data_IF_830975096307
#
_entry.id   IF_830975096307
#
_cell.length_a   1.000
_cell.length_b   1.000
_cell.length_c   1.000
_cell.angle_alpha   90.00
_cell.angle_beta   90.00
_cell.angle_gamma   90.00
#
_symmetry.space_group_name_H-M   'P 1'
#
loop_
_entity.id
_entity.type
_entity.pdbx_description
1 polymer ?
#
# COMPACT_ATOMS: atom_id res chain seq x y z
N UNK A 1 40.41 -28.92 23.32
CA UNK A 1 39.33 -29.04 22.13
C UNK A 1 40.64 -28.97 20.94
N UNK A 2 41.62 -29.70 20.54
CA UNK A 2 42.93 -29.62 19.47
C UNK A 2 42.26 -29.41 18.64
N UNK A 3 42.28 -28.26 17.81
CA UNK A 3 41.47 -28.04 16.44
C UNK A 3 42.86 -28.87 15.56
N UNK A 4 43.26 -29.70 14.83
CA UNK A 4 43.99 -29.90 13.59
C UNK A 4 43.57 -29.88 11.96
N UNK A 5 44.78 -28.96 11.84
CA UNK A 5 43.89 -28.49 10.16
C UNK A 5 44.47 -29.71 9.47
N UNK A 6 44.14 -29.69 8.47
CA UNK A 6 44.52 -30.69 7.33
C UNK A 6 45.65 -30.66 6.58
N UNK A 7 46.50 -29.48 6.94
CA UNK A 7 47.12 -28.74 5.64
C UNK A 7 48.36 -27.84 6.10
N UNK A 8 49.57 -29.68 6.77
CA UNK A 8 50.49 -29.20 7.23
C UNK A 8 51.09 -28.62 8.37
N UNK A 9 51.97 -28.26 8.88
CA UNK A 9 52.10 -27.97 10.70
C UNK A 9 51.71 -26.48 10.73
N UNK A 10 50.02 -26.40 10.30
CA UNK A 10 49.42 -25.10 11.13
C UNK A 10 49.27 -25.16 12.65
N UNK A 11 50.08 -23.84 12.84
CA UNK A 11 49.66 -23.70 14.52
C UNK A 11 48.21 -23.49 15.15
N UNK A 12 47.94 -24.51 15.93
CA UNK A 12 46.17 -24.38 16.27
C UNK A 12 45.85 -23.18 16.93
N UNK A 13 44.88 -22.17 16.47
CA UNK A 13 44.45 -21.61 16.98
C UNK A 13 44.70 -20.78 18.07
N UNK A 14 44.12 -22.56 19.31
CA UNK A 14 44.76 -21.95 20.61
C UNK A 14 46.05 -21.83 21.19
N UNK A 15 46.71 -22.51 20.39
CA UNK A 15 48.11 -22.10 20.43
C UNK A 15 48.84 -20.63 20.14
N UNK A 16 48.09 -19.99 18.98
CA UNK A 16 48.47 -19.07 18.59
C UNK A 16 47.84 -17.58 19.53
N UNK A 17 46.75 -18.24 20.39
CA UNK A 17 45.55 -17.37 21.29
C UNK A 17 46.68 -17.13 22.39
N UNK A 18 47.10 -18.19 23.17
CA UNK A 18 47.98 -18.94 24.28
C UNK A 18 49.53 -18.16 24.40
N UNK A 19 49.78 -17.41 22.93
CA UNK A 19 51.20 -16.56 22.74
C UNK A 19 52.33 -17.71 23.40
N UNK A 20 51.92 -19.16 22.94
CA UNK A 20 52.80 -20.07 23.29
C UNK A 20 54.32 -20.01 22.25
N UNK A 21 53.91 -19.41 21.21
CA UNK A 21 55.18 -19.28 19.99
C UNK A 21 56.04 -17.62 20.50
N UNK A 22 56.66 -17.59 21.84
CA UNK A 22 57.72 -16.17 21.71
C UNK A 22 58.67 -16.01 20.31
N UNK A 23 57.64 -15.65 19.76
CA UNK A 23 58.54 -15.14 18.45
C UNK A 23 60.34 -14.94 18.66
N UNK A 24 60.92 -14.04 19.98
CA UNK A 24 61.80 -13.80 19.80
C UNK A 24 63.01 -14.94 20.09
N UNK A 25 62.58 -15.93 20.74
CA UNK A 25 63.95 -17.29 20.56
C UNK A 25 63.52 -18.52 19.37
N UNK A 26 62.46 -18.74 18.67
CA UNK A 26 62.08 -19.24 17.32
C UNK A 26 63.19 -18.80 16.50
N UNK A 27 64.49 -19.79 16.86
CA UNK A 27 65.28 -19.95 15.32
C UNK A 27 64.81 -20.41 14.25
N UNK A 28 63.64 -21.07 13.87
CA UNK A 28 63.23 -21.65 12.89
C UNK A 28 62.27 -20.68 12.08
N UNK A 29 62.86 -20.40 11.07
CA UNK A 29 61.42 -19.86 9.90
C UNK A 29 60.19 -20.43 9.73
N UNK A 30 59.34 -19.72 9.83
CA UNK A 30 57.93 -20.82 9.32
C UNK A 30 57.88 -20.73 8.03
N UNK A 31 57.66 -22.36 7.91
CA UNK A 31 57.92 -22.48 6.02
C UNK A 31 58.74 -23.49 5.87
N UNK A 32 59.56 -23.67 6.83
CA UNK A 32 61.00 -24.33 7.03
C UNK A 32 61.06 -25.65 7.55
N UNK A 33 59.93 -26.05 8.04
CA UNK A 33 59.78 -27.22 9.30
C UNK A 33 58.80 -27.94 8.29
N UNK A 34 59.34 -29.41 8.31
CA UNK A 34 58.84 -30.64 7.60
C UNK A 34 57.38 -31.17 8.54
N UNK A 35 56.17 -31.20 7.97
CA UNK A 35 55.40 -32.12 8.39
C UNK A 35 55.52 -32.98 9.23
N UNK A 36 55.50 -34.11 10.58
CA UNK A 36 55.91 -34.92 10.85
C UNK A 36 54.46 -35.91 10.64
N UNK A 37 55.01 -36.67 10.08
CA UNK A 37 54.09 -37.41 9.73
C UNK A 37 54.15 -38.91 10.74
N UNK A 38 54.90 -39.04 11.38
CA UNK A 38 54.79 -39.79 12.22
C UNK A 38 54.22 -39.33 13.57
N UNK A 39 54.29 -38.47 14.03
CA UNK A 39 53.17 -37.44 15.06
C UNK A 39 52.10 -37.95 14.37
N UNK A 40 51.34 -37.00 13.38
CA UNK A 40 50.55 -36.98 12.41
C UNK A 40 49.63 -38.52 12.55
N UNK A 41 50.15 -39.47 12.33
CA UNK A 41 50.00 -41.00 12.17
C UNK A 41 49.62 -41.73 13.71
N UNK A 42 50.20 -41.19 14.88
CA UNK A 42 50.03 -41.53 16.32
C UNK A 42 48.70 -41.01 16.47
N UNK A 43 48.33 -39.67 16.58
CA UNK A 43 47.04 -38.98 16.46
C UNK A 43 45.87 -39.34 16.12
N UNK A 44 46.03 -39.50 14.49
CA UNK A 44 44.90 -40.31 13.87
C UNK A 44 44.73 -41.51 14.31
N UNK A 45 45.39 -42.16 15.18
CA UNK A 45 45.11 -43.22 15.37
C UNK A 45 44.76 -43.48 16.75
N UNK A 46 44.66 -41.78 17.86
CA UNK A 46 44.32 -41.83 18.94
C UNK A 46 43.06 -42.12 19.20
N UNK A 47 42.56 -43.00 20.38
CA UNK A 47 40.92 -43.58 21.01
C UNK A 47 40.37 -42.19 20.80
N UNK A 48 39.07 -41.99 20.24
CA UNK A 48 38.09 -40.79 19.94
C UNK A 48 37.07 -41.45 20.43
N UNK A 49 36.05 -40.69 21.07
CA UNK A 49 34.45 -40.62 22.03
C UNK A 49 33.77 -39.17 21.43
N UNK A 50 32.76 -39.70 20.74
CA UNK A 50 31.82 -38.69 20.61
C UNK A 50 31.63 -37.73 21.63
N UNK A 51 31.28 -35.96 21.54
CA UNK A 51 30.98 -35.31 22.20
C UNK A 51 29.28 -35.41 22.58
N UNK A 52 28.89 -35.46 21.49
CA UNK A 52 27.00 -35.22 21.93
C UNK A 52 26.96 -36.24 22.74
N UNK A 53 26.24 -35.53 23.70
CA UNK A 53 25.69 -36.87 24.77
C UNK A 53 24.46 -37.36 23.93
N UNK A 54 24.37 -38.94 24.96
CA UNK A 54 23.87 -40.10 23.79
C UNK A 54 24.50 -41.13 23.01
N UNK A 55 25.82 -40.37 22.23
CA UNK A 55 26.50 -40.79 21.30
C UNK A 55 27.16 -42.06 21.90
N UNK A 56 26.85 -43.18 21.28
CA UNK A 56 27.69 -44.22 21.64
C UNK A 56 29.10 -44.71 20.99
N UNK A 57 29.14 -43.92 19.86
CA UNK A 57 29.91 -43.75 19.17
C UNK A 57 31.61 -43.71 19.72
N UNK A 58 32.73 -44.63 19.18
CA UNK A 58 34.08 -45.25 20.11
C UNK A 58 34.93 -45.26 18.35
N UNK A 59 35.75 -44.82 18.23
CA UNK A 59 36.74 -45.31 17.37
C UNK A 59 38.38 -44.39 17.21
N UNK A 60 38.68 -44.03 16.38
CA UNK A 60 40.24 -43.57 16.26
C UNK A 60 39.66 -41.75 16.01
N UNK A 61 40.50 -41.21 16.09
CA UNK A 61 40.29 -39.56 15.32
C UNK A 61 40.48 -39.71 14.09
N UNK A 62 41.09 -40.38 13.34
CA UNK A 62 40.82 -40.61 11.93
C UNK A 62 39.69 -41.14 11.39
N UNK A 63 39.10 -41.96 12.26
CA UNK A 63 37.62 -42.50 11.88
C UNK A 63 36.12 -41.23 12.22
N UNK A 64 36.75 -40.77 13.33
CA UNK A 64 35.69 -39.62 13.56
C UNK A 64 35.64 -38.50 12.80
N UNK A 65 36.65 -38.23 12.48
CA UNK A 65 36.67 -37.20 11.50
C UNK A 65 36.23 -37.12 9.52
N UNK A 66 36.81 -38.58 9.37
CA UNK A 66 35.43 -39.12 8.10
C UNK A 66 34.25 -39.58 8.40
N UNK A 67 34.20 -40.00 9.06
CA UNK A 67 32.73 -40.76 9.19
C UNK A 67 31.85 -40.27 9.99
N UNK A 68 32.13 -39.71 10.90
CA UNK A 68 31.32 -39.35 12.44
C UNK A 68 31.16 -38.09 12.45
N UNK A 69 31.87 -36.93 12.64
CA UNK A 69 31.87 -35.52 12.39
C UNK A 69 31.04 -35.23 11.11
N UNK A 70 29.71 -34.19 11.55
CA UNK A 70 29.35 -33.81 11.01
C UNK A 70 27.50 -34.80 10.79
N UNK A 71 28.09 -36.20 10.93
CA UNK A 71 26.90 -36.61 11.12
C UNK A 71 25.87 -37.65 12.11
N UNK A 72 26.75 -36.86 13.51
CA UNK A 72 26.08 -37.55 14.39
C UNK A 72 24.37 -37.39 14.86
N UNK A 73 23.84 -38.57 14.85
CA UNK A 73 22.70 -38.11 14.77
C UNK A 73 22.10 -37.77 15.96
N UNK A 74 22.97 -37.40 17.08
CA UNK A 74 22.73 -36.86 18.56
C UNK A 74 23.23 -35.21 18.52
N UNK A 75 24.10 -34.87 17.44
CA UNK A 75 24.49 -33.74 17.44
C UNK A 75 23.42 -32.16 17.17
N UNK A 76 23.32 -31.46 17.67
CA UNK A 76 22.57 -30.42 18.03
C UNK A 76 22.83 -29.51 17.32
N UNK A 77 21.80 -29.42 15.92
CA UNK A 77 21.56 -28.50 14.87
C UNK A 77 20.69 -27.94 14.91
N UNK A 78 20.62 -26.23 14.62
CA UNK A 78 19.95 -25.34 14.35
C UNK A 78 18.77 -25.53 13.61
N UNK A 79 17.68 -25.57 13.31
CA UNK A 79 16.80 -25.57 12.43
C UNK A 79 16.83 -24.75 11.14
N UNK A 80 16.74 -24.98 9.84
CA UNK A 80 16.75 -23.63 9.63
C UNK A 80 15.60 -22.67 8.99
N UNK A 81 14.38 -23.65 9.76
CA UNK A 81 13.26 -22.65 9.39
C UNK A 81 12.99 -21.68 10.95
N UNK A 82 13.04 -22.07 11.84
CA UNK A 82 13.17 -21.81 13.38
C UNK A 82 14.20 -21.44 13.88
N UNK A 83 15.32 -21.74 13.68
CA UNK A 83 16.62 -21.61 14.18
C UNK A 83 16.08 -22.35 16.05
N UNK A 84 15.34 -23.47 16.05
CA UNK A 84 15.17 -23.64 17.38
C UNK A 84 16.25 -24.71 17.36
N UNK A 85 17.31 -25.23 18.29
CA UNK A 85 18.44 -25.91 18.53
C UNK A 85 17.67 -27.56 18.96
N UNK A 86 17.67 -28.33 17.64
CA UNK A 86 17.53 -29.71 17.77
C UNK A 86 18.55 -30.93 17.58
N UNK A 87 18.00 -32.17 17.87
CA UNK A 87 18.71 -33.52 17.66
C UNK A 87 18.96 -33.59 15.91
N UNK A 88 19.75 -34.52 15.18
CA UNK A 88 20.12 -34.40 14.22
C UNK A 88 19.42 -34.89 13.60
N UNK A 89 18.87 -36.21 14.70
CA UNK A 89 17.78 -37.51 14.24
C UNK A 89 16.65 -37.18 14.27
N UNK A 90 16.14 -36.04 15.21
CA UNK A 90 15.01 -35.63 15.33
C UNK A 90 14.44 -34.35 14.29
N UNK A 91 15.19 -33.67 13.06
CA UNK A 91 15.17 -32.58 12.21
C UNK A 91 13.95 -33.40 11.39
N UNK A 92 13.79 -34.19 10.89
CA UNK A 92 12.53 -34.58 9.93
C UNK A 92 11.24 -34.57 10.95
N UNK A 93 11.11 -35.39 12.12
CA UNK A 93 10.32 -35.23 12.95
C UNK A 93 9.81 -33.94 13.47
N UNK A 94 10.52 -32.82 13.74
CA UNK A 94 10.07 -31.53 13.73
C UNK A 94 10.14 -30.82 12.80
N UNK A 95 10.90 -30.78 11.69
CA UNK A 95 10.51 -30.01 10.09
C UNK A 95 8.72 -30.20 9.49
N UNK A 96 8.28 -31.77 9.96
CA UNK A 96 7.39 -32.17 9.79
C UNK A 96 5.49 -31.84 10.26
N UNK A 97 6.03 -31.97 11.50
CA UNK A 97 5.02 -31.60 13.01
C UNK A 97 5.33 -30.96 14.00
N UNK A 98 6.65 -30.04 14.07
CA UNK A 98 7.13 -29.52 15.67
C UNK A 98 7.06 -27.81 15.02
N UNK A 99 7.53 -27.84 14.16
CA UNK A 99 8.46 -26.54 13.44
C UNK A 99 7.17 -25.70 12.87
N UNK A 100 7.38 -24.66 13.61
CA UNK A 100 6.13 -23.24 13.95
C UNK A 100 6.26 -23.32 12.18
N UNK A 101 7.19 -22.94 11.48
CA UNK A 101 7.90 -22.24 10.53
C UNK A 101 7.19 -23.18 9.11
N UNK A 102 6.69 -24.90 9.82
CA UNK A 102 6.99 -25.79 8.49
C UNK A 102 5.69 -25.01 7.37
N UNK A 103 5.60 -25.77 6.52
CA UNK A 103 5.24 -25.82 4.64
C UNK A 103 4.43 -26.54 4.76
N UNK A 104 2.75 -25.78 4.81
CA UNK A 104 2.25 -27.24 4.13
C UNK A 104 1.48 -26.55 3.02
N UNK A 105 0.97 -27.33 2.31
CA UNK A 105 0.49 -27.31 0.94
C UNK A 105 -1.50 -26.57 0.80
N UNK A 106 -1.65 -26.25 0.43
CA UNK A 106 -3.17 -26.06 0.32
C UNK A 106 -4.10 -27.13 -0.25
N UNK A 107 -4.93 -27.59 0.97
CA UNK A 107 -5.72 -29.17 -0.05
C UNK A 107 -6.68 -28.38 -1.16
N UNK A 108 -6.70 -26.78 -1.88
CA UNK A 108 -7.29 -26.67 -3.07
C UNK A 108 -6.29 -26.48 -3.81
N UNK A 109 -5.66 -25.29 -3.89
CA UNK A 109 -4.73 -24.72 -5.07
C UNK A 109 -3.49 -26.01 -4.87
N UNK A 110 -3.21 -26.78 -3.97
CA UNK A 110 -2.24 -27.21 -3.86
C UNK A 110 -0.45 -26.68 -4.18
N UNK A 111 -0.47 -24.85 -3.57
CA UNK A 111 0.48 -24.09 -3.56
C UNK A 111 0.87 -24.13 -1.98
N UNK A 112 2.34 -24.03 -1.97
CA UNK A 112 2.93 -24.40 -0.39
C UNK A 112 2.89 -23.23 0.01
N UNK A 113 2.39 -23.25 1.56
CA UNK A 113 2.10 -21.81 2.44
C UNK A 113 2.88 -22.77 3.71
N UNK A 114 3.49 -21.52 4.58
CA UNK A 114 3.67 -21.71 5.82
C UNK A 114 2.20 -21.61 6.74
N UNK A 115 2.65 -22.99 8.16
CA UNK A 115 1.36 -23.63 8.46
C UNK A 115 0.85 -22.22 9.37
N UNK A 116 1.37 -21.37 9.90
CA UNK A 116 1.16 -19.39 9.94
C UNK A 116 -0.08 -19.03 8.95
N UNK A 117 -0.06 -19.23 7.67
CA UNK A 117 -0.38 -18.59 7.23
C UNK A 117 -1.73 -19.26 6.33
N UNK A 118 -1.66 -20.63 6.15
CA UNK A 118 -2.78 -21.53 5.60
C UNK A 118 -4.02 -20.92 5.83
N UNK A 119 -4.83 -20.46 7.27
CA UNK A 119 -5.59 -20.26 7.45
C UNK A 119 -6.14 -19.27 6.80
N UNK A 120 -4.90 -17.80 6.41
CA UNK A 120 -5.27 -16.67 5.83
C UNK A 120 -5.16 -16.96 4.61
N UNK A 121 -4.78 -17.92 4.12
CA UNK A 121 -4.98 -18.58 2.76
C UNK A 121 -6.17 -18.87 2.58
N UNK A 122 -6.95 -19.42 2.94
CA UNK A 122 -7.78 -20.31 2.77
C UNK A 122 -8.91 -19.08 2.59
N UNK A 123 -9.15 -17.58 2.78
CA UNK A 123 -9.65 -16.77 2.93
C UNK A 123 -9.37 -16.02 1.44
N UNK A 124 -8.46 -16.25 0.91
CA UNK A 124 -8.15 -15.80 -0.26
C UNK A 124 -7.99 -16.37 -1.43
N UNK A 125 -8.32 -17.92 -0.91
CA UNK A 125 -7.61 -19.25 -1.73
C UNK A 125 -8.39 -19.03 -3.54
N UNK A 126 -8.23 -18.87 -5.08
CA UNK A 126 -8.85 -19.18 -5.73
C UNK A 126 -9.51 -20.37 -5.84
N UNK A 127 -9.47 -21.63 -5.24
CA UNK A 127 -9.36 -22.48 -5.84
C UNK A 127 -10.59 -22.84 -4.30
N UNK A 128 -10.85 -21.90 -3.58
CA UNK A 128 -11.38 -22.34 -2.24
C UNK A 128 -13.29 -23.07 -2.61
N UNK A 129 -13.67 -23.55 -1.71
CA UNK A 129 -14.97 -24.11 -2.08
C UNK A 129 -16.26 -23.29 -1.67
N UNK A 130 -17.16 -22.34 -2.21
CA UNK A 130 -17.50 -21.44 -2.43
C UNK A 130 -19.45 -22.04 -2.02
N UNK A 131 -20.62 -21.54 -1.17
CA UNK A 131 -21.41 -22.05 -1.45
C UNK A 131 -22.45 -20.84 -1.97
N UNK A 132 -23.06 -21.22 -2.87
CA UNK A 132 -24.62 -20.33 -3.35
C UNK A 132 -25.58 -19.91 -2.47
N UNK A 133 -25.71 -18.91 -2.13
CA UNK A 133 -26.85 -18.40 -1.34
C UNK A 133 -28.39 -18.80 -1.66
N UNK A 134 -28.45 -18.66 -2.86
CA UNK A 134 -29.45 -18.51 -4.09
C UNK A 134 -29.62 -19.57 -4.55
N UNK A 135 -28.85 -20.56 -5.18
CA UNK A 135 -29.08 -22.18 -5.34
C UNK A 135 -28.69 -23.24 -4.05
N UNK A 136 -27.96 -22.80 -2.99
CA UNK A 136 -27.48 -23.76 -2.54
C UNK A 136 -26.17 -24.65 -2.97
N UNK A 137 -25.85 -24.38 -3.76
CA UNK A 137 -24.71 -25.63 -4.65
C UNK A 137 -23.32 -25.16 -3.94
N UNK A 138 -22.84 -26.24 -3.32
CA UNK A 138 -21.63 -26.45 -2.87
C UNK A 138 -20.63 -26.40 -3.88
N UNK A 139 -19.14 -26.05 -3.37
CA UNK A 139 -18.46 -26.68 -4.25
C UNK A 139 -17.92 -26.11 -5.57
N UNK A 140 -18.80 -24.39 -5.42
CA UNK A 140 -17.78 -23.71 -6.54
C UNK A 140 -16.78 -22.63 -6.40
N UNK A 141 -15.87 -23.31 -6.87
CA UNK A 141 -14.04 -22.89 -6.65
C UNK A 141 -14.60 -20.94 -6.73
N UNK A 142 -14.12 -20.33 -6.04
CA UNK A 142 -13.96 -19.05 -5.62
C UNK A 142 -13.76 -18.27 -7.14
N UNK A 143 -12.98 -18.43 -7.94
CA UNK A 143 -12.42 -18.10 -8.93
C UNK A 143 -13.54 -17.72 -10.16
N UNK A 144 -14.61 -19.24 -9.76
CA UNK A 144 -15.89 -19.06 -11.04
C UNK A 144 -17.20 -18.69 -9.90
N UNK A 145 -17.20 -18.24 -8.78
CA UNK A 145 -18.28 -17.74 -8.08
C UNK A 145 -19.26 -16.85 -8.78
N UNK A 146 -18.27 -15.55 -9.18
CA UNK A 146 -18.82 -14.38 -9.61
C UNK A 146 -19.75 -14.87 -11.29
N UNK A 147 -19.25 -15.57 -12.33
CA UNK A 147 -19.60 -16.14 -13.31
C UNK A 147 -21.07 -17.00 -12.78
N UNK A 148 -20.73 -18.18 -11.74
CA UNK A 148 -21.84 -18.81 -11.25
C UNK A 148 -23.39 -17.72 -10.90
N UNK A 149 -23.14 -16.80 -9.89
CA UNK A 149 -23.78 -15.53 -9.61
C UNK A 149 -24.38 -14.73 -10.82
N UNK A 150 -24.23 -14.78 -12.20
CA UNK A 150 -25.02 -13.95 -13.49
C UNK A 150 -25.18 -14.89 -14.10
N UNK A 151 -25.23 -16.35 -13.76
CA UNK A 151 -26.42 -17.15 -14.39
C UNK A 151 -27.12 -18.22 -13.04
N UNK A 152 -26.91 -17.60 -12.33
CA UNK A 152 -27.71 -18.31 -11.33
C UNK A 152 -29.05 -18.27 -11.26
N UNK A 153 -30.46 -18.14 -11.56
CA UNK A 153 -31.48 -18.36 -11.63
C UNK A 153 -32.13 -17.41 -9.88
N UNK A 154 -31.64 -18.52 -9.01
CA UNK A 154 -32.13 -18.20 -7.76
C UNK A 154 -31.27 -17.05 -6.77
N UNK A 155 -30.34 -16.49 -7.32
CA UNK A 155 -29.55 -15.39 -6.73
C UNK A 155 -30.38 -14.27 -6.34
N UNK A 156 -30.45 -13.92 -5.50
CA UNK A 156 -30.94 -12.78 -5.00
C UNK A 156 -30.43 -11.50 -5.86
N UNK A 157 -30.32 -10.34 -6.34
CA UNK A 157 -29.88 -9.13 -6.47
C UNK A 157 -30.58 -7.55 -6.02
N UNK A 158 -29.68 -7.18 -5.18
CA UNK A 158 -30.56 -6.22 -4.76
C UNK A 158 -31.36 -5.22 -5.60
N UNK A 159 -32.47 -4.24 -5.65
CA UNK A 159 -32.98 -3.65 -6.15
C UNK A 159 -31.98 -2.43 -7.17
N UNK A 160 -32.27 -1.74 -8.16
CA UNK A 160 -31.93 -0.79 -8.98
C UNK A 160 -31.75 0.01 -8.18
N UNK A 161 -32.96 0.31 -7.45
CA UNK A 161 -32.90 1.62 -7.01
C UNK A 161 -32.47 1.25 -4.98
N UNK A 162 -31.68 0.04 -5.10
CA UNK A 162 -30.70 0.59 -3.22
C UNK A 162 -30.11 1.60 -3.59
N UNK A 163 -29.56 2.24 -4.06
CA UNK A 163 -28.42 2.91 -4.42
C UNK A 163 -29.37 4.42 -3.62
N UNK A 164 -30.63 4.45 -3.70
CA UNK A 164 -31.50 5.83 -2.95
C UNK A 164 -32.25 5.06 -2.08
N UNK A 165 -32.34 3.90 -1.37
CA UNK A 165 -32.58 3.74 -0.03
C UNK A 165 -33.92 2.66 -0.45
N UNK A 166 -33.60 1.49 -1.60
CA UNK A 166 -34.22 0.33 -1.99
C UNK A 166 -33.85 -0.69 -0.89
N UNK A 167 -33.96 -1.23 0.42
CA UNK A 167 -33.40 -2.52 1.10
C UNK A 167 -34.14 -4.01 -0.02
N UNK A 168 -34.46 -4.02 -1.19
CA UNK A 168 -35.26 -5.34 -1.35
C UNK A 168 -34.17 -5.69 -2.04
N UNK A 169 -34.06 -7.47 -1.96
CA UNK A 169 -32.47 -8.01 -2.60
C UNK A 169 -34.42 -9.00 -4.08
N UNK A 170 -34.19 -8.93 -4.79
CA UNK A 170 -35.08 -10.11 -5.60
C UNK A 170 -34.33 -10.93 -6.35
N UNK A 171 -35.36 -12.20 -6.70
CA UNK A 171 -34.47 -13.05 -7.62
C UNK A 171 -34.91 -12.10 -8.87
N UNK A 172 -33.69 -12.61 -9.69
CA UNK A 172 -33.16 -12.04 -11.23
C UNK A 172 -34.27 -12.07 -12.40
N UNK A 173 -35.44 -13.21 -12.29
CA UNK A 173 -36.78 -13.50 -12.94
C UNK A 173 -37.25 -12.04 -12.68
N UNK A 174 -37.84 -11.93 -11.28
CA UNK A 174 -38.69 -11.02 -10.67
C UNK A 174 -38.55 -9.74 -10.04
N UNK A 175 -37.08 -9.36 -10.74
CA UNK A 175 -37.14 -7.85 -10.48
C UNK A 175 -37.75 -7.34 -11.36
N UNK A 176 -38.13 -7.25 -12.31
CA UNK A 176 -39.35 -6.84 -13.32
C UNK A 176 -41.08 -6.27 -12.42
N UNK A 177 -41.08 -7.06 -12.21
CA UNK A 177 -42.46 -7.04 -11.09
C UNK A 177 -42.10 -6.48 -9.92
N UNK A 178 -41.42 -6.55 -9.32
CA UNK A 178 -40.98 -6.02 -8.06
C UNK A 178 -40.64 -4.30 -8.49
N UNK A 179 -40.22 -4.05 -9.73
CA UNK A 179 -40.01 -2.46 -10.34
C UNK A 179 -41.46 -2.01 -10.63
N UNK A 180 -42.11 -2.96 -10.98
CA UNK A 180 -43.65 -2.55 -11.66
C UNK A 180 -44.64 -2.41 -9.97
N UNK A 181 -44.47 -3.28 -9.36
CA UNK A 181 -45.56 -3.13 -8.30
C UNK A 181 -44.66 -1.92 -7.50
N UNK A 182 -43.77 -1.64 -6.70
CA UNK A 182 -43.28 -0.81 -6.46
C UNK A 182 -42.00 0.60 -6.70
N UNK A 183 -43.54 1.21 -8.29
CA UNK A 183 -43.36 1.76 -9.08
C UNK A 183 -42.85 3.40 -8.48
N UNK A 184 -44.37 3.58 -7.37
CA UNK A 184 -44.29 4.43 -6.69
C UNK A 184 -43.88 4.93 -5.61
N UNK A 185 -43.13 3.94 -4.41
CA UNK A 185 -42.25 3.74 -3.87
C UNK A 185 -41.12 3.98 -4.21
N UNK A 186 -40.31 3.75 -5.25
CA UNK A 186 -39.14 4.31 -5.65
C UNK A 186 -39.30 6.05 -6.93
N UNK A 187 -40.41 6.00 -7.21
CA UNK A 187 -40.65 7.25 -7.59
C UNK A 187 -40.41 9.07 -6.35
N UNK A 188 -40.89 8.25 -5.39
CA UNK A 188 -40.87 8.68 -3.76
C UNK A 188 -39.42 8.89 -3.40
N UNK A 189 -38.52 7.78 -3.42
CA UNK A 189 -37.29 7.63 -3.07
C UNK A 189 -36.09 8.56 -3.59
N UNK A 190 -36.55 8.50 -5.15
CA UNK A 190 -35.65 9.30 -6.58
C UNK A 190 -36.20 10.99 -5.87
N UNK A 191 -37.80 11.59 -5.81
CA UNK A 191 -38.01 12.64 -5.07
C UNK A 191 -37.54 12.73 -3.99
N UNK A 192 -37.20 12.36 -2.89
CA UNK A 192 -36.23 12.85 -1.15
C UNK A 192 -34.87 12.66 -2.01
N UNK A 193 -34.15 11.63 -2.93
CA UNK A 193 -33.08 11.90 -2.80
C UNK A 193 -32.44 13.21 -4.04
N UNK A 194 -33.51 13.59 -4.91
CA UNK A 194 -33.46 14.45 -5.88
C UNK A 194 -33.66 16.06 -5.11
N UNK A 195 -34.95 16.35 -3.93
CA UNK A 195 -35.00 17.08 -3.09
C UNK A 195 -33.61 17.51 -1.90
N UNK A 196 -33.16 15.91 -1.30
CA UNK A 196 -31.59 15.69 -0.56
C UNK A 196 -30.85 16.26 -1.47
N UNK A 197 -30.16 16.75 -2.73
CA UNK A 197 -29.49 16.89 -3.73
C UNK A 197 -29.54 18.42 -3.93
N UNK A 198 -30.87 18.73 -4.06
CA UNK A 198 -31.30 20.31 -4.48
C UNK A 198 -31.17 21.09 -2.94
N UNK A 199 -31.26 20.72 -1.73
CA UNK A 199 -31.24 21.35 -0.88
C UNK A 199 -29.68 21.70 -0.73
N UNK A 200 -28.61 20.26 -1.13
CA UNK A 200 -26.87 20.43 -0.92
C UNK A 200 -26.47 21.29 -1.82
N UNK A 201 -27.05 21.34 -2.90
CA UNK A 201 -26.71 22.09 -4.07
C UNK A 201 -26.94 23.97 -3.58
N UNK A 202 -28.02 24.22 -2.96
CA UNK A 202 -28.94 25.23 -2.57
C UNK A 202 -27.87 25.94 -1.50
N UNK A 203 -27.33 24.92 -0.52
CA UNK A 203 -26.46 25.33 0.40
C UNK A 203 -25.09 25.26 -0.48
N UNK A 204 -24.52 25.34 -1.66
CA UNK A 204 -23.37 25.88 -2.00
C UNK A 204 -24.00 27.37 -2.83
N UNK A 205 -24.58 27.98 -2.60
CA UNK A 205 -25.32 29.59 -3.24
C UNK A 205 -24.01 30.31 -3.16
N UNK A 206 -23.37 30.82 -4.44
CA UNK A 206 -21.92 31.72 -4.52
C UNK A 206 -21.93 32.89 -3.85
N UNK A 207 -21.76 32.55 -2.47
CA UNK A 207 -21.50 33.66 -1.45
C UNK A 207 -20.27 34.52 -2.30
N UNK A 208 -18.60 33.40 -2.87
CA UNK A 208 -18.01 33.87 -3.37
C UNK A 208 -18.12 35.07 -4.53
N UNK A 209 -19.30 34.42 -5.43
CA UNK A 209 -19.71 35.30 -6.53
C UNK A 209 -20.79 37.17 -6.57
N UNK A 210 -21.33 36.59 -5.49
CA UNK A 210 -21.60 38.41 -4.84
C UNK A 210 -20.96 38.86 -4.12
N UNK A 211 -19.69 38.36 -3.49
CA UNK A 211 -18.74 39.03 -2.77
C UNK A 211 -17.62 39.60 -3.73
N UNK A 212 -17.05 38.99 -4.86
CA UNK A 212 -16.15 39.15 -5.94
C UNK A 212 -16.98 40.44 -7.07
N UNK A 213 -18.72 40.48 -6.90
CA UNK A 213 -19.29 41.59 -7.98
C UNK A 213 -18.93 42.36 -6.93
N UNK A 214 -19.43 42.42 -5.62
CA UNK A 214 -19.17 43.75 -4.74
C UNK A 214 -17.86 44.07 -4.43
N UNK A 215 -16.45 43.10 -4.64
CA UNK A 215 -15.78 44.27 -4.75
C UNK A 215 -15.27 44.71 -6.18
N UNK A 216 -15.77 44.12 -7.38
CA UNK A 216 -15.81 44.34 -8.99
C UNK A 216 -16.23 45.88 -8.78
N UNK A 217 -17.35 46.15 -8.06
CA UNK A 217 -17.94 47.49 -8.07
C UNK A 217 -17.12 48.41 -7.22
N UNK A 218 -16.34 48.01 -6.42
CA UNK A 218 -15.53 48.78 -5.45
C UNK A 218 -14.39 49.24 -5.98
N UNK A 219 -14.16 48.15 -6.78
CA UNK A 219 -12.12 48.57 -7.86
C UNK A 219 -12.96 49.38 -9.15
N UNK A 220 -13.78 49.18 -9.50
CA UNK A 220 -14.45 50.49 -10.80
C UNK A 220 -14.37 51.94 -10.08
N UNK A 221 -15.05 51.39 -8.72
CA UNK A 221 -15.38 52.96 -8.33
C UNK A 221 -14.28 53.60 -7.91
N UNK A 222 -12.74 52.90 -7.24
CA UNK A 222 -11.74 53.30 -7.09
C UNK A 222 -10.64 53.68 -8.74
N UNK A 223 -11.14 53.37 -9.34
CA UNK A 223 -10.55 53.28 -10.85
C UNK A 223 -10.97 54.73 -11.19
N UNK A 224 -12.10 54.91 -11.24
CA UNK A 224 -13.19 56.22 -11.75
C UNK A 224 -12.24 57.35 -10.67
N UNK A 225 -12.14 57.21 -9.33
CA UNK A 225 -11.80 58.11 -8.61
C UNK A 225 -10.44 58.66 -9.15
N UNK A 226 -9.43 57.62 -9.41
CA UNK A 226 -8.83 57.95 -9.73
C UNK A 226 -8.30 58.56 -10.99
N UNK A 227 -9.23 58.11 -11.87
CA UNK A 227 -8.71 58.99 -13.18
C UNK A 227 -9.18 60.51 -13.02
N UNK A 228 -10.48 60.90 -12.17
CA UNK A 228 -10.83 61.88 -12.24
C UNK A 228 -9.64 63.02 -11.36
N UNK A 229 -8.75 62.12 -10.40
CA UNK A 229 -7.58 62.61 -9.57
C UNK A 229 -6.02 62.92 -10.58
N UNK A 230 -5.82 61.54 -11.82
CA UNK A 230 -4.94 61.71 -12.45
C UNK A 230 -5.63 63.34 -13.73
N UNK A 231 -7.04 63.21 -13.86
CA UNK A 231 -7.27 64.56 -14.84
C UNK A 231 -7.27 65.80 -13.95
N UNK A 232 -7.25 66.31 -12.74
CA UNK A 232 -6.83 67.21 -11.97
C UNK A 232 -5.42 67.63 -11.91
N UNK A 233 -4.34 67.13 -11.80
CA UNK A 233 -3.04 67.23 -12.25
C UNK A 233 -2.42 67.26 -13.60
N UNK A 234 -3.78 66.90 -14.35
CA UNK A 234 -3.03 67.41 -15.92
C UNK A 234 -3.57 68.87 -16.08
N UNK A 235 -4.86 69.28 -15.54
CA UNK A 235 -5.10 70.42 -15.69
C UNK A 235 -4.56 71.55 -14.74
N UNK A 236 -3.69 70.96 -13.53
CA UNK A 236 -3.33 71.88 -12.94
C UNK A 236 -1.42 72.49 -13.25
N UNK A 237 -1.02 71.91 -14.83
CA UNK A 237 0.65 71.81 -14.91
C UNK A 237 0.13 72.94 -16.28
N UNK A 238 -0.60 73.74 -16.33
CA UNK A 238 -0.46 74.78 -18.18
C UNK A 238 -1.23 75.82 -17.90
N UNK A 239 -0.19 77.05 -17.77
CA UNK A 239 -0.77 78.58 -18.28
C UNK A 239 -0.93 78.79 -19.77
N UNK A 240 -1.69 80.10 -20.17
CA UNK A 240 -2.41 80.51 -21.18
C UNK A 240 -2.03 80.79 -22.46
N UNK A 241 -2.46 81.80 -23.30
CA UNK A 241 -3.33 80.65 -24.04
C UNK A 241 -2.81 80.90 -25.52
N UNK A 242 -3.65 79.94 -26.89
CA UNK A 242 -3.30 80.73 -28.17
C UNK A 242 -4.34 79.51 -28.81
N UNK A 243 -5.25 80.56 -29.94
CA UNK A 243 -6.61 80.44 -30.83
C UNK A 243 -6.18 79.86 -32.27
N UNK A 244 -6.62 79.92 -33.01
CA UNK A 244 -6.50 79.20 -33.90
C UNK A 244 -7.38 77.59 -34.65
N UNK A 245 -8.68 78.02 -35.68
CA UNK A 245 -10.25 77.47 -35.80
C UNK A 245 -9.37 76.30 -37.25
N UNK A 246 -9.52 75.42 -38.20
CA UNK A 246 -10.59 75.42 -38.13
C UNK A 246 -11.04 73.33 -38.34
N UNK A 247 -11.89 72.80 -38.29
CA UNK A 247 -13.35 72.48 -39.32
C UNK A 247 -14.46 71.21 -39.30
N UNK A 248 -15.62 71.46 -39.21
CA UNK A 248 -16.69 70.64 -39.27
C UNK A 248 -16.56 69.79 -40.20
N UNK A 249 -17.43 68.49 -39.22
CA UNK A 249 -18.29 67.85 -40.14
C UNK A 249 -19.32 67.37 -39.34
N UNK A 250 -20.53 67.28 -40.01
CA UNK A 250 -21.68 67.19 -39.11
C UNK A 250 -22.58 66.01 -39.57
N UNK A 251 -23.15 64.68 -38.65
CA UNK A 251 -23.98 64.12 -39.03
C UNK A 251 -25.24 64.29 -37.40
N UNK A 252 -26.38 64.52 -37.97
CA UNK A 252 -27.42 64.55 -36.97
C UNK A 252 -28.51 63.71 -37.08
N UNK A 253 -29.16 62.88 -35.70
CA UNK A 253 -30.57 62.47 -36.19
C UNK A 253 -31.14 62.10 -34.54
N UNK A 254 -31.18 63.32 -33.83
CA UNK A 254 -32.72 64.04 -33.37
C UNK A 254 -33.25 62.52 -32.72
N UNK A 255 -33.80 62.76 -31.03
CA UNK A 255 -35.04 62.88 -30.44
C UNK A 255 -35.24 61.08 -29.80
N UNK A 256 -35.25 61.28 -28.66
CA UNK A 256 -36.64 61.48 -27.59
C UNK A 256 -36.06 61.32 -26.05
N UNK A 257 -37.05 61.99 -25.25
CA UNK A 257 -37.08 62.27 -23.81
C UNK A 257 -38.00 61.20 -23.88
N UNK A 258 -38.15 60.14 -22.62
CA UNK A 258 -38.68 59.70 -21.85
C UNK A 258 -38.37 58.70 -20.42
N UNK A 259 -39.03 59.53 -19.29
CA UNK A 259 -38.73 59.11 -18.06
C UNK A 259 -38.30 58.14 -17.74
N UNK A 260 -38.20 57.25 -16.09
CA UNK A 260 -37.48 56.96 -15.64
C UNK A 260 -38.86 56.05 -15.14
N UNK A 261 -38.44 54.18 -15.08
CA UNK A 261 -39.62 53.52 -13.93
C UNK A 261 -39.03 53.21 -12.87
N UNK A 262 -39.62 53.95 -11.78
CA UNK A 262 -39.66 53.78 -10.21
C UNK A 262 -39.50 52.00 -10.09
N UNK A 263 -38.62 51.76 -9.16
CA UNK A 263 -38.82 50.37 -8.98
C UNK A 263 -40.44 49.49 -8.07
N UNK A 264 -40.98 48.28 -8.23
CA UNK A 264 -42.19 48.20 -7.45
C UNK A 264 -41.97 47.98 -6.19
N UNK A 265 -43.31 47.97 -5.63
CA UNK A 265 -43.76 48.10 -4.48
C UNK A 265 -43.22 47.00 -3.87
N UNK A 266 -43.17 47.04 -2.09
CA UNK A 266 -42.93 46.09 -1.26
C UNK A 266 -44.08 45.23 -0.88
N UNK A 267 -44.64 44.36 -1.53
CA UNK A 267 -45.61 43.69 -1.00
C UNK A 267 -45.69 43.36 0.50
N UNK A 268 -46.75 43.20 1.38
CA UNK A 268 -47.31 43.23 2.45
C UNK A 268 -46.81 42.38 3.34
N UNK A 269 -45.68 42.62 4.54
CA UNK A 269 -45.45 41.36 5.30
C UNK A 269 -46.76 40.69 5.96
N UNK A 270 -46.93 39.44 5.73
CA UNK A 270 -47.60 38.66 6.31
C UNK A 270 -46.84 38.00 7.01
N UNK A 271 -47.31 38.58 8.19
CA UNK A 271 -47.03 37.76 9.87
C UNK A 271 -47.75 36.65 9.96
N UNK A 272 -47.52 35.81 9.82
CA UNK A 272 -47.59 34.39 10.10
C UNK A 272 -46.78 34.09 10.98
N UNK A 273 -47.69 34.09 12.22
CA UNK A 273 -47.28 34.19 13.48
C UNK A 273 -46.85 32.17 13.84
N UNK A 274 -45.44 31.42 13.24
CA UNK A 274 -44.93 30.15 13.18
C UNK A 274 -44.89 30.20 14.58
N UNK A 275 -45.67 29.51 15.73
CA UNK A 275 -45.56 28.78 16.92
C UNK A 275 -44.40 28.19 16.87
N UNK A 276 -43.33 28.16 16.47
CA UNK A 276 -42.36 26.91 16.83
C UNK A 276 -42.22 27.03 18.24
N UNK A 277 -43.03 26.05 18.69
CA UNK A 277 -42.93 25.31 19.79
C UNK A 277 -40.80 24.86 19.94
N UNK A 278 -40.31 25.68 20.61
CA UNK A 278 -38.88 25.04 20.94
C UNK A 278 -38.98 23.61 21.47
N UNK A 279 -38.06 22.99 20.84
CA UNK A 279 -37.81 21.57 20.69
C UNK A 279 -37.30 21.55 22.61
N UNK A 280 -37.86 20.74 23.11
CA UNK A 280 -37.26 20.40 24.71
C UNK A 280 -35.55 20.50 24.68
N UNK A 281 -35.22 21.62 25.54
CA UNK A 281 -33.77 21.80 25.37
C UNK A 281 -33.00 20.81 25.22
N UNK A 282 -33.31 19.31 26.06
CA UNK A 282 -32.66 17.88 25.86
C UNK A 282 -32.30 17.09 25.06
N UNK A 283 -33.17 17.44 23.98
CA UNK A 283 -32.86 17.59 22.44
C UNK A 283 -32.13 17.62 22.05
N UNK A 284 -31.61 19.28 21.73
CA UNK A 284 -31.00 20.25 21.18
C UNK A 284 -29.41 19.74 22.00
N UNK A 285 -29.40 19.48 22.65
CA UNK A 285 -28.30 18.96 23.54
C UNK A 285 -27.33 17.96 23.14
N UNK A 286 -28.66 17.30 23.20
CA UNK A 286 -28.35 15.23 22.61
C UNK A 286 -27.87 15.48 21.32
N UNK A 287 -28.45 16.09 20.22
CA UNK A 287 -28.28 16.36 19.00
C UNK A 287 -26.55 16.87 18.38
N UNK A 288 -26.13 17.97 19.65
CA UNK A 288 -25.44 18.39 19.75
C UNK A 288 -24.13 17.91 20.10
N UNK A 289 -24.10 16.89 21.28
CA UNK A 289 -23.16 16.27 21.21
C UNK A 289 -22.94 14.77 20.41
N UNK A 290 -23.97 14.38 19.82
CA UNK A 290 -23.87 13.56 18.55
C UNK A 290 -23.01 14.09 17.67
N UNK A 291 -23.57 15.54 17.09
CA UNK A 291 -22.59 15.68 15.85
C UNK A 291 -21.39 16.32 16.20
N UNK A 292 -20.80 16.89 17.25
CA UNK A 292 -19.51 16.91 17.91
C UNK A 292 -18.72 15.48 17.65
N UNK A 293 -19.70 14.25 18.33
CA UNK A 293 -18.44 13.01 18.30
C UNK A 293 -18.57 12.73 16.77
N UNK A 294 -19.08 12.77 15.89
CA UNK A 294 -19.45 12.68 14.26
C UNK A 294 -18.45 13.56 13.52
N UNK A 295 -17.99 15.08 14.12
CA UNK A 295 -17.12 15.19 13.95
C UNK A 295 -15.64 14.85 13.87
N UNK A 296 -15.36 14.77 15.40
CA UNK A 296 -14.62 13.93 15.73
C UNK A 296 -14.18 12.90 15.25
N UNK A 297 -14.93 12.02 14.91
CA UNK A 297 -14.44 10.51 13.51
C UNK A 297 -14.42 11.44 12.73
N UNK A 298 -14.70 12.59 12.24
CA UNK A 298 -14.25 12.73 10.56
C UNK A 298 -13.19 13.38 10.64
N UNK A 299 -12.48 14.13 11.64
CA UNK A 299 -11.28 14.75 12.06
C UNK A 299 -10.46 13.60 12.39
N UNK A 300 -10.49 12.32 13.01
CA UNK A 300 -9.71 10.86 13.18
C UNK A 300 -9.78 10.04 11.79
N UNK A 301 -10.75 10.19 10.94
CA UNK A 301 -10.17 9.09 9.41
C UNK A 301 -9.88 10.45 8.60
N UNK A 302 -9.81 11.62 8.59
CA UNK A 302 -9.12 12.75 7.97
C UNK A 302 -7.13 12.30 8.38
N UNK A 303 -6.92 12.09 9.46
CA UNK A 303 -5.47 12.32 9.90
C UNK A 303 -5.46 10.52 9.34
N UNK A 304 -6.31 9.57 9.29
CA UNK A 304 -5.77 8.68 8.77
C UNK A 304 -5.19 8.35 7.45
N UNK A 305 -6.54 9.46 6.63
CA UNK A 305 -6.24 8.87 4.93
C UNK A 305 -5.17 10.13 4.73
N UNK A 306 -4.80 11.09 5.64
CA UNK A 306 -3.16 11.96 5.39
C UNK A 306 -2.37 10.62 5.88
N UNK A 307 -2.61 9.63 6.77
CA UNK A 307 -1.13 9.11 7.30
C UNK A 307 -0.85 7.77 5.95
N UNK A 308 -2.11 7.58 5.20
CA UNK A 308 -1.81 6.68 4.36
C UNK A 308 -1.57 6.79 3.29
N UNK A 309 -1.85 8.17 2.57
CA UNK A 309 -1.63 9.06 1.71
C UNK A 309 0.23 9.05 1.91
N UNK A 310 0.59 9.65 2.53
CA UNK A 310 2.33 9.66 3.00
C UNK A 310 2.56 8.48 3.23
N UNK A 311 2.28 7.01 3.61
CA UNK A 311 2.65 5.52 3.12
C UNK A 311 2.52 5.12 1.79
N UNK A 312 1.19 5.46 0.83
CA UNK A 312 1.46 5.09 -0.40
C UNK A 312 2.66 5.84 -1.32
N UNK A 313 2.66 7.11 -0.88
CA UNK A 313 4.27 7.97 -1.30
C UNK A 313 5.25 7.05 -1.39
N UNK A 314 5.39 6.94 -0.30
CA UNK A 314 7.00 6.12 0.02
C UNK A 314 6.87 4.63 -0.23
N UNK A 315 5.65 4.00 -0.62
CA UNK A 315 5.57 2.80 -1.31
C UNK A 315 6.10 2.66 -2.87
N UNK A 316 5.26 3.58 -3.31
CA UNK A 316 5.66 4.20 -4.63
C UNK A 316 7.00 4.19 -5.09
N UNK A 317 7.74 5.47 -3.79
CA UNK A 317 9.40 5.23 -3.73
C UNK A 317 9.77 4.11 -3.89
N UNK A 318 9.46 3.30 -2.76
CA UNK A 318 10.15 2.14 -2.98
C UNK A 318 10.63 1.25 -4.06
N UNK A 319 9.00 1.47 -4.65
CA UNK A 319 8.90 0.56 -6.24
C UNK A 319 9.89 0.65 -7.21
N UNK A 320 9.22 2.46 -6.97
CA UNK A 320 10.51 2.79 -7.88
C UNK A 320 11.90 2.36 -7.95
N UNK A 321 12.76 2.66 -7.02
CA UNK A 321 14.48 1.84 -6.52
C UNK A 321 14.34 0.86 -6.80
N UNK A 322 13.18 -0.28 -6.51
CA UNK A 322 13.68 -1.64 -6.74
C UNK A 322 13.54 -1.87 -7.96
N UNK A 323 12.60 -1.34 -8.97
CA UNK A 323 12.58 -1.35 -10.48
C UNK A 323 13.67 -1.01 -10.75
N UNK A 324 14.11 0.44 -10.60
CA UNK A 324 15.52 0.96 -11.08
C UNK A 324 16.86 -0.44 -10.73
N UNK A 325 16.88 -0.62 -9.88
CA UNK A 325 17.65 -2.18 -9.39
C UNK A 325 17.57 -3.32 -10.03
N UNK A 326 16.28 -3.94 -10.34
CA UNK A 326 16.08 -5.11 -11.56
C UNK A 326 16.70 -4.42 -12.80
N UNK A 327 16.29 -3.53 -13.21
CA UNK A 327 16.51 -3.19 -14.55
C UNK A 327 18.43 -3.13 -14.23
N UNK A 328 18.81 -2.87 -13.54
CA UNK A 328 20.57 -2.74 -13.43
C UNK A 328 21.10 -3.88 -13.23
N UNK A 329 20.59 -4.96 -12.62
CA UNK A 329 20.58 -5.98 -12.68
C UNK A 329 20.49 -7.27 -13.83
N UNK A 330 19.59 -6.78 -14.72
CA UNK A 330 18.73 -7.59 -15.69
C UNK A 330 19.94 -6.87 -16.62
N UNK A 331 20.38 -5.52 -16.89
CA UNK A 331 21.80 -5.31 -17.98
C UNK A 331 22.60 -6.10 -17.34
N UNK A 332 23.01 -5.85 -16.26
CA UNK A 332 24.41 -6.58 -15.95
C UNK A 332 24.36 -8.25 -15.88
N UNK A 333 23.70 -8.47 -15.79
CA UNK A 333 23.16 -10.26 -16.40
C UNK A 333 23.39 -10.96 -17.41
N UNK A 334 22.99 -9.92 -18.57
CA UNK A 334 22.75 -9.76 -20.09
C UNK A 334 24.29 -9.80 -20.69
N UNK A 335 24.81 -9.10 -19.19
CA UNK A 335 26.05 -8.73 -20.54
C UNK A 335 27.24 -9.39 -20.15
N UNK A 336 26.89 -10.31 -18.90
CA UNK A 336 27.57 -11.90 -18.14
C UNK A 336 27.45 -12.95 -19.27
N UNK A 337 25.92 -12.88 -19.10
CA UNK A 337 25.46 -13.90 -20.44
C UNK A 337 26.36 -14.00 -21.64
N UNK A 338 26.12 -12.88 -22.20
CA UNK A 338 27.55 -12.67 -23.73
C UNK A 338 28.98 -12.60 -23.54
N UNK A 339 28.83 -12.14 -22.22
CA UNK A 339 30.52 -12.50 -21.88
C UNK A 339 30.83 -14.00 -22.27
N UNK A 340 30.18 -14.84 -21.15
CA UNK A 340 30.27 -16.13 -20.93
C UNK A 340 29.95 -17.15 -22.55
N UNK A 341 29.22 -16.34 -22.85
CA UNK A 341 29.10 -17.02 -24.58
C UNK A 341 30.58 -16.75 -25.72
N UNK A 342 30.42 -15.54 -25.56
CA UNK A 342 31.87 -15.56 -26.40
C UNK A 342 33.21 -16.04 -26.05
N UNK A 343 33.22 -16.54 -24.51
CA UNK A 343 34.40 -16.92 -23.70
C UNK A 343 34.25 -18.52 -24.17
N UNK A 344 33.00 -19.29 -24.26
CA UNK A 344 32.87 -20.46 -24.80
C UNK A 344 32.76 -20.69 -26.35
N UNK A 345 32.67 -19.90 -27.18
CA UNK A 345 32.82 -19.72 -28.32
C UNK A 345 34.78 -19.81 -28.60
N UNK A 346 35.29 -18.78 -27.87
CA UNK A 346 36.67 -18.98 -28.15
C UNK A 346 37.26 -20.16 -27.62
N UNK A 347 36.63 -21.04 -26.22
CA UNK A 347 37.09 -22.34 -26.06
C UNK A 347 36.90 -23.32 -27.08
N UNK A 348 35.87 -23.54 -27.49
CA UNK A 348 35.86 -24.41 -28.50
C UNK A 348 36.70 -24.23 -30.05
N UNK A 349 36.35 -22.90 -30.05
CA UNK A 349 37.64 -22.36 -31.32
C UNK A 349 39.29 -23.30 -30.74
N UNK A 350 39.62 -23.05 -30.02
CA UNK A 350 40.74 -23.16 -29.14
C UNK A 350 41.16 -24.68 -29.23
N UNK A 351 39.96 -25.50 -28.86
CA UNK A 351 39.87 -26.74 -28.79
C UNK A 351 39.65 -27.88 -30.07
N UNK A 352 39.09 -27.04 -31.28
CA UNK A 352 39.20 -27.53 -32.70
C UNK A 352 40.67 -27.60 -33.86
N UNK A 353 41.53 -26.95 -32.94
CA UNK A 353 42.84 -26.74 -33.48
C UNK A 353 43.67 -27.50 -32.76
#
# INVERSE_FOLDING_TARGET
>A
MLSYCSNGPQKCSACIKEDIFEDPTSILKQGCAFPDNAVRREVENLPAVCINENCTWKGSIKEYELIHEGKCEFMIIPCPSCKERIRFNEQERHNERECPERTLNCKYCKEPFHFKNIKAHDEICPKYPMICEGCAKKKIPREKYVDHIKFCSKFRTPCRFHVVGCDMSVEKEKIHDHERAFAYEHLNLLLHYIMGMKVSMEGLQPQGLELAGHKLVELQQSLRELEARVSQLITTSSGPPVQGASASSSSSSSSSSSGLPAPPPSAPALSASTSFTPLPSSVGAALELQLHGQKAKVAELGRRCTELEVKSVTFENVVCVLNREVERFATTMEAGSRQHKLDQDKIEALSNK
#
